data_IF_111944249023
#
_entry.id   IF_111944249023
#
_cell.length_a   1.000
_cell.length_b   1.000
_cell.length_c   1.000
_cell.angle_alpha   90.00
_cell.angle_beta   90.00
_cell.angle_gamma   90.00
#
_symmetry.space_group_name_H-M   'P 1'
#
loop_
_entity.id
_entity.type
_entity.pdbx_description
1 polymer ?
#
# COMPACT_ATOMS: atom_id res chain seq x y z
N UNK A 1 4.80 -11.02 7.14
CA UNK A 1 5.36 -10.39 8.47
C UNK A 1 5.33 -8.90 8.18
N UNK A 2 5.81 -8.23 7.20
CA UNK A 2 6.04 -6.73 6.92
C UNK A 2 4.41 -6.03 6.24
N UNK A 3 3.66 -6.96 6.24
CA UNK A 3 2.41 -6.71 6.21
C UNK A 3 1.69 -6.08 7.37
N UNK A 4 1.88 -6.96 8.37
CA UNK A 4 1.44 -7.25 10.03
C UNK A 4 2.23 -6.06 10.79
N UNK A 5 3.88 -5.92 10.04
CA UNK A 5 4.63 -4.49 10.53
C UNK A 5 4.29 -3.47 10.62
N UNK A 6 3.51 -3.50 9.52
CA UNK A 6 2.82 -1.98 8.90
C UNK A 6 1.59 -1.38 9.22
N UNK A 7 0.84 -2.73 9.48
CA UNK A 7 -0.48 -2.22 10.31
C UNK A 7 -0.34 -1.83 11.74
N UNK A 8 0.88 -2.83 12.51
CA UNK A 8 1.23 -2.49 13.47
C UNK A 8 1.49 -0.93 13.95
N UNK A 9 2.68 -0.58 12.78
CA UNK A 9 3.11 0.58 12.79
C UNK A 9 2.52 1.52 12.96
N UNK A 10 1.47 1.84 11.71
CA UNK A 10 0.39 2.73 11.57
C UNK A 10 -0.59 3.14 13.16
N UNK A 11 -1.03 1.65 13.71
CA UNK A 11 -1.10 1.90 14.67
C UNK A 11 -0.73 2.50 16.18
N UNK A 12 0.86 1.91 16.32
CA UNK A 12 1.49 3.11 17.41
C UNK A 12 1.44 4.02 17.29
N UNK A 13 1.30 4.47 15.82
CA UNK A 13 1.68 6.03 15.67
C UNK A 13 0.42 7.25 15.57
N UNK A 14 -0.29 6.18 15.16
CA UNK A 14 -1.89 6.64 15.30
C UNK A 14 -2.30 7.00 16.57
N UNK A 15 -1.39 5.89 17.80
CA UNK A 15 -1.95 6.44 19.28
C UNK A 15 -0.48 7.22 19.68
N UNK A 16 0.77 7.41 19.18
CA UNK A 16 1.60 7.98 19.51
C UNK A 16 1.15 9.68 19.34
N UNK A 17 0.54 10.11 18.39
CA UNK A 17 0.79 11.14 17.43
C UNK A 17 -0.68 11.51 17.90
N UNK A 18 -1.77 11.25 18.99
CA UNK A 18 -2.99 11.03 18.65
C UNK A 18 -3.58 11.48 17.39
N UNK A 19 -2.70 11.10 16.33
CA UNK A 19 -3.84 11.41 15.17
C UNK A 19 -4.62 10.21 14.90
N UNK A 20 -5.79 10.51 13.68
CA UNK A 20 -6.84 9.51 13.25
C UNK A 20 -6.07 9.42 12.14
N UNK A 21 -6.83 8.02 12.19
CA UNK A 21 -6.09 6.96 10.81
C UNK A 21 -7.37 6.06 9.79
N UNK A 22 -7.65 6.45 8.60
CA UNK A 22 -8.84 5.48 8.43
C UNK A 22 -8.03 4.83 6.88
N UNK A 23 -8.13 3.01 7.59
CA UNK A 23 -7.11 2.23 6.31
C UNK A 23 -7.95 1.88 5.72
N UNK A 24 -7.98 1.79 4.43
CA UNK A 24 -8.61 0.99 2.75
C UNK A 24 -7.59 0.21 2.68
N UNK A 25 -8.54 -1.49 2.98
CA UNK A 25 -7.64 -2.40 1.81
C UNK A 25 -8.25 -3.02 0.93
N UNK A 26 -7.90 -3.97 0.00
CA UNK A 26 -8.32 -4.95 -1.11
C UNK A 26 -7.31 -5.49 -1.72
N UNK A 27 -7.67 -6.40 -2.79
CA UNK A 27 -7.21 -6.78 -3.32
C UNK A 27 -7.07 -6.11 -4.98
N UNK A 28 -5.65 -6.77 -5.32
CA UNK A 28 -5.75 -6.46 -6.93
C UNK A 28 -5.73 -7.75 -7.63
N UNK A 29 -6.78 -7.66 -8.75
CA UNK A 29 -6.83 -8.84 -9.17
C UNK A 29 -6.32 -9.28 -10.51
N UNK A 30 -5.71 -9.86 -11.13
CA UNK A 30 -5.44 -10.09 -12.39
C UNK A 30 -5.78 -11.43 -12.68
N UNK A 31 -5.59 -11.39 -14.55
CA UNK A 31 -5.63 -12.49 -15.16
C UNK A 31 -5.58 -13.84 -15.10
N UNK A 32 -4.27 -13.60 -14.30
CA UNK A 32 -3.17 -14.38 -14.25
C UNK A 32 -3.54 -15.34 -12.67
N UNK A 33 -4.10 -14.54 -12.25
CA UNK A 33 -4.57 -15.52 -10.84
C UNK A 33 -5.20 -16.59 -10.74
N UNK A 34 -4.17 -17.56 -9.42
CA UNK A 34 -5.18 -19.08 -9.89
C UNK A 34 -6.20 -18.98 -9.03
N UNK A 35 -6.66 -19.85 -9.64
CA UNK A 35 -8.41 -20.48 -9.22
C UNK A 35 -8.31 -21.52 -7.80
N UNK A 36 -9.40 -21.58 -6.97
CA UNK A 36 -8.86 -22.40 -6.26
C UNK A 36 -10.45 -22.33 -6.08
N UNK A 37 -10.97 -23.81 -6.06
CA UNK A 37 -12.55 -24.05 -5.94
C UNK A 37 -13.31 -23.01 -6.70
N UNK A 38 -12.76 -22.09 -7.94
CA UNK A 38 -14.03 -20.97 -8.40
C UNK A 38 -13.66 -19.86 -8.56
N UNK A 39 -12.49 -19.94 -7.18
CA UNK A 39 -12.27 -18.15 -6.81
C UNK A 39 -11.22 -17.54 -7.31
N UNK A 40 -11.05 -16.76 -7.73
CA UNK A 40 -9.64 -16.15 -7.76
C UNK A 40 -8.34 -15.87 -6.68
N UNK A 41 -7.41 -16.46 -6.97
CA UNK A 41 -6.82 -15.79 -5.35
C UNK A 41 -6.01 -14.76 -5.72
N UNK A 42 -5.86 -13.72 -5.61
CA UNK A 42 -5.06 -12.63 -5.95
C UNK A 42 -3.69 -12.51 -5.40
N UNK A 43 -2.61 -12.15 -6.22
CA UNK A 43 -0.96 -12.29 -6.07
C UNK A 43 -0.56 -10.74 -5.05
N UNK A 44 -1.60 -10.10 -5.35
CA UNK A 44 -1.43 -8.58 -4.83
C UNK A 44 -2.64 -8.39 -3.93
N UNK A 45 -2.46 -7.18 -3.12
CA UNK A 45 -2.65 -6.25 -2.03
C UNK A 45 -2.57 -5.24 -2.01
N UNK A 46 -3.67 -4.09 -1.98
CA UNK A 46 -3.43 -2.79 -1.73
C UNK A 46 -3.94 -2.27 -0.63
N UNK A 47 -3.76 -1.59 -0.32
CA UNK A 47 -3.37 -0.29 1.55
C UNK A 47 -3.68 1.18 1.11
N UNK A 48 -4.19 1.79 1.25
CA UNK A 48 -4.29 3.24 1.50
C UNK A 48 -4.28 4.29 3.15
N UNK A 49 -3.95 5.25 3.52
CA UNK A 49 -3.89 5.26 4.56
C UNK A 49 -4.39 6.52 4.30
N UNK A 50 -5.51 6.95 5.13
CA UNK A 50 -5.77 8.63 5.43
C UNK A 50 -5.23 9.18 6.78
N UNK A 51 -4.63 9.79 7.05
CA UNK A 51 -4.08 10.42 8.57
C UNK A 51 -4.69 11.48 8.81
N UNK A 52 -5.37 12.14 10.11
CA UNK A 52 -5.44 13.05 10.06
C UNK A 52 -4.64 13.90 11.89
N UNK A 53 -3.72 14.57 11.70
CA UNK A 53 -3.12 14.92 13.15
C UNK A 53 -4.32 15.56 13.85
N UNK A 54 -3.89 15.58 15.45
CA UNK A 54 -4.84 16.16 16.10
C UNK A 54 -5.03 17.76 15.88
N UNK A 55 -3.68 18.33 15.36
CA UNK A 55 -3.63 19.82 14.81
C UNK A 55 -4.35 19.78 13.32
N UNK A 56 -5.51 18.93 12.54
CA UNK A 56 -6.09 18.23 11.65
C UNK A 56 -5.14 18.60 10.42
N UNK A 57 -3.98 18.32 10.24
CA UNK A 57 -3.19 18.22 9.23
C UNK A 57 -3.36 16.85 8.71
N UNK A 58 -3.64 16.94 7.43
CA UNK A 58 -4.18 15.49 6.47
C UNK A 58 -2.53 15.26 6.15
N UNK A 59 -2.43 13.65 5.87
CA UNK A 59 -1.17 12.92 5.39
C UNK A 59 -2.23 11.88 4.56
N UNK A 60 -1.70 11.16 3.34
CA UNK A 60 -2.39 10.14 2.89
C UNK A 60 -0.70 9.17 2.44
N UNK A 61 -0.93 7.96 2.25
CA UNK A 61 0.08 6.96 2.02
C UNK A 61 -0.81 5.71 1.16
N UNK A 62 0.05 5.08 0.69
CA UNK A 62 0.07 4.12 0.12
C UNK A 62 0.87 2.96 -0.36
N UNK A 63 0.37 1.57 -0.22
CA UNK A 63 1.27 0.52 -0.16
C UNK A 63 0.69 -0.63 -1.03
N UNK A 64 1.58 -1.85 -1.30
CA UNK A 64 1.25 -2.68 -1.84
C UNK A 64 1.89 -3.98 -1.79
N UNK A 65 1.48 -4.79 -1.41
CA UNK A 65 2.30 -6.36 -0.96
C UNK A 65 1.93 -7.18 -2.11
N UNK A 66 2.74 -7.60 -3.18
CA UNK A 66 3.24 -8.19 -3.76
C UNK A 66 3.80 -9.46 -4.27
N UNK A 67 3.65 -10.43 -4.37
CA UNK A 67 3.93 -11.78 -4.50
C UNK A 67 4.18 -12.31 -5.98
N UNK A 68 3.53 -11.74 -7.15
CA UNK A 68 3.36 -12.02 -8.32
C UNK A 68 5.20 -12.42 -8.98
N UNK A 69 6.22 -11.70 -8.31
CA UNK A 69 7.75 -11.94 -8.64
C UNK A 69 7.87 -13.04 -8.35
N UNK A 70 7.46 -14.13 -7.29
CA UNK A 70 7.83 -15.05 -6.65
C UNK A 70 7.12 -16.03 -7.09
N UNK A 71 5.56 -15.99 -7.80
CA UNK A 71 5.03 -17.20 -7.39
C UNK A 71 5.64 -18.15 -8.99
N UNK A 72 6.78 -17.50 -9.78
CA UNK A 72 7.12 -18.93 -10.74
C UNK A 72 7.81 -19.97 -10.19
N UNK A 73 8.77 -19.77 -8.94
CA UNK A 73 9.83 -20.67 -8.12
C UNK A 73 8.93 -21.60 -6.90
N UNK A 74 9.37 -22.96 -7.14
CA UNK A 74 8.59 -23.81 -5.88
C UNK A 74 8.76 -23.50 -4.47
N UNK A 75 9.96 -22.56 -4.21
CA UNK A 75 10.38 -22.13 -3.02
C UNK A 75 9.74 -21.24 -2.49
N UNK A 76 9.01 -20.90 -3.48
CA UNK A 76 8.22 -19.13 -2.59
C UNK A 76 6.88 -19.71 -2.70
N UNK A 77 6.19 -20.70 -2.65
CA UNK A 77 5.07 -20.74 -1.53
C UNK A 77 5.14 -20.31 -0.13
N UNK A 78 6.42 -20.09 0.28
CA UNK A 78 6.87 -19.48 1.71
C UNK A 78 7.68 -18.38 1.69
N UNK A 79 8.16 -18.21 0.33
CA UNK A 79 8.86 -16.90 0.08
C UNK A 79 8.46 -15.82 0.97
N UNK A 80 9.18 -14.49 1.00
CA UNK A 80 9.17 -13.45 1.86
C UNK A 80 7.88 -12.52 0.52
N UNK A 81 6.72 -11.93 1.57
CA UNK A 81 6.13 -10.87 0.75
C UNK A 81 6.45 -10.25 0.46
N UNK A 82 6.71 -9.15 -0.15
CA UNK A 82 7.31 -7.84 -0.62
C UNK A 82 6.13 -6.65 -0.61
N UNK A 83 6.72 -5.65 0.32
CA UNK A 83 5.89 -4.73 0.60
C UNK A 83 6.07 -3.44 0.13
N UNK A 84 6.11 -2.65 -1.09
CA UNK A 84 6.11 -1.44 -1.58
C UNK A 84 5.33 -0.57 -1.09
N UNK A 85 6.23 0.49 -0.64
CA UNK A 85 5.31 2.14 -0.86
C UNK A 85 5.01 2.66 -2.20
N UNK A 86 3.83 2.76 -2.71
CA UNK A 86 3.07 3.14 -4.14
C UNK A 86 2.63 4.54 -3.91
N UNK A 87 2.23 5.08 -4.85
CA UNK A 87 1.36 6.64 -4.63
C UNK A 87 -0.08 6.17 -4.78
N UNK A 88 -1.04 6.99 -4.28
CA UNK A 88 -2.23 6.77 -4.27
C UNK A 88 -3.07 6.89 -5.42
N UNK A 89 -2.23 7.70 -6.41
CA UNK A 89 -2.32 7.93 -7.79
C UNK A 89 -2.34 6.30 -8.79
N UNK A 90 -0.91 5.63 -8.00
CA UNK A 90 -1.31 4.29 -8.97
C UNK A 90 -2.05 3.15 -8.38
N UNK A 91 -2.07 3.44 -7.25
CA UNK A 91 -3.42 2.96 -6.16
C UNK A 91 -4.46 2.84 -7.01
N UNK A 92 -5.11 4.34 -7.73
CA UNK A 92 -6.13 4.62 -7.89
C UNK A 92 -6.24 4.21 -9.54
N UNK A 93 -4.75 3.79 -10.51
CA UNK A 93 -5.26 3.23 -11.71
C UNK A 93 -5.12 2.07 -11.55
N UNK A 94 -4.81 1.34 -10.53
CA UNK A 94 -4.79 -0.59 -10.69
C UNK A 94 -5.99 -0.80 -9.98
N UNK A 95 -6.61 0.08 -9.22
CA UNK A 95 -8.20 -0.70 -9.03
C UNK A 95 -9.22 -0.01 -9.79
N UNK A 96 -9.15 1.24 -10.22
CA UNK A 96 -10.57 2.18 -11.03
C UNK A 96 -10.86 2.32 -9.58
N UNK A 97 -11.06 2.68 -8.65
CA UNK A 97 -11.05 3.14 -7.25
C UNK A 97 -10.65 4.67 -7.01
N UNK A 98 -11.87 5.91 -7.17
CA UNK A 98 -11.18 6.49 -6.22
C UNK A 98 -11.41 7.34 -5.22
N UNK A 99 -10.02 7.66 -4.67
CA UNK A 99 -10.10 7.99 -3.26
C UNK A 99 -10.43 9.52 -2.72
N UNK A 100 -11.01 10.05 -3.82
CA UNK A 100 -11.50 11.91 -3.36
C UNK A 100 -10.51 12.65 -3.81
N UNK A 101 -9.78 13.28 -2.90
CA UNK A 101 -8.53 14.27 -2.67
C UNK A 101 -7.40 14.23 -1.91
N UNK A 102 -7.43 12.17 -1.24
CA UNK A 102 -6.51 12.02 -1.06
C UNK A 102 -5.25 11.84 -1.36
N UNK A 103 -4.97 12.08 -2.86
CA UNK A 103 -3.72 11.88 -3.15
C UNK A 103 -2.71 13.32 -3.47
N UNK A 104 -3.89 14.09 -2.97
CA UNK A 104 -3.21 15.69 -2.72
C UNK A 104 -2.58 16.13 -1.50
N UNK A 105 -2.79 14.66 -0.60
CA UNK A 105 -1.79 14.66 1.05
C UNK A 105 -0.88 13.96 0.57
N UNK A 106 -0.38 13.09 -0.55
CA UNK A 106 -0.03 11.60 -0.61
C UNK A 106 1.83 12.28 -1.24
N UNK A 107 2.60 12.10 -0.42
CA UNK A 107 3.87 12.96 -0.90
C UNK A 107 4.31 12.15 -2.46
N UNK A 108 4.44 10.60 -2.51
CA UNK A 108 4.51 10.29 -3.87
C UNK A 108 4.44 10.41 -4.83
N UNK A 109 2.54 10.80 -4.31
CA UNK A 109 1.97 11.12 -5.62
C UNK A 109 1.49 12.53 -6.47
N UNK A 110 2.24 14.19 -5.34
CA UNK A 110 2.69 14.88 -5.73
C UNK A 110 4.16 15.12 -6.63
N UNK A 111 5.05 13.84 -6.32
CA UNK A 111 6.13 13.51 -6.75
C UNK A 111 5.82 13.11 -7.71
N UNK A 112 5.25 12.22 -8.38
CA UNK A 112 4.75 11.83 -9.60
C UNK A 112 4.68 12.63 -10.44
N UNK A 113 3.37 13.84 -10.02
CA UNK A 113 2.70 15.02 -10.81
C UNK A 113 3.80 15.55 -11.19
N UNK A 114 4.95 15.83 -10.39
CA UNK A 114 6.15 16.71 -10.85
C UNK A 114 7.11 16.48 -11.50
N UNK A 115 7.31 14.91 -11.16
CA UNK A 115 8.04 14.85 -12.30
C UNK A 115 7.76 13.70 -13.64
N UNK A 116 6.64 13.25 -13.42
CA UNK A 116 6.18 12.35 -14.40
C UNK A 116 7.19 10.78 -14.55
N UNK A 117 7.31 10.68 -13.30
CA UNK A 117 8.31 9.54 -12.92
C UNK A 117 7.50 8.73 -12.12
N UNK A 118 7.39 7.33 -12.42
CA UNK A 118 6.66 6.64 -11.01
C UNK A 118 7.22 6.70 -9.91
N UNK A 119 6.74 6.86 -8.42
CA UNK A 119 8.06 7.06 -7.69
C UNK A 119 7.73 5.02 -6.58
N UNK A 120 8.24 4.51 -6.17
CA UNK A 120 8.17 3.46 -5.33
C UNK A 120 9.27 2.58 -4.44
N UNK A 121 8.92 2.67 -3.50
CA UNK A 121 10.30 2.66 -2.63
C UNK A 121 9.91 0.90 -1.37
N UNK A 122 10.59 0.34 -1.39
CA UNK A 122 10.69 -1.17 -0.93
C UNK A 122 10.33 -0.60 0.31
N UNK A 123 9.67 -1.54 1.16
CA UNK A 123 9.68 -1.89 2.64
C UNK A 123 10.33 -2.95 3.27
N UNK A 124 11.52 -2.47 4.18
CA UNK A 124 11.46 -3.88 4.51
C UNK A 124 11.35 -3.38 6.08
N UNK A 125 11.04 -2.52 6.62
CA UNK A 125 10.45 -2.43 7.77
C UNK A 125 9.96 -0.82 7.97
N UNK A 126 9.25 -0.78 9.35
CA UNK A 126 8.74 1.11 9.40
C UNK A 126 9.51 2.06 9.37
N UNK A 127 11.55 1.95 9.50
CA UNK A 127 11.73 2.65 9.36
C UNK A 127 11.65 3.46 7.86
N UNK A 128 11.90 2.54 6.90
CA UNK A 128 11.25 2.78 5.22
C UNK A 128 9.78 3.61 4.89
N UNK A 129 8.73 3.54 6.22
CA UNK A 129 7.49 4.38 5.79
C UNK A 129 7.97 5.91 5.14
N UNK A 130 7.49 6.46 4.34
CA UNK A 130 7.31 7.94 3.95
C UNK A 130 6.23 8.60 4.04
N UNK A 131 5.88 9.46 4.67
CA UNK A 131 4.71 10.27 5.54
C UNK A 131 4.79 11.28 4.78
#
# INVERSE_FOLDING_TARGET
KTWLELEDYILDNTQRWKARATVFTGPVFADDDRLYRGVKIPKAFWKVVAYLSDEGKPSASAYMIDQSRELGQLDLVFGPLRTYQRSVIAIEQLTGIRFANLADYDGFSNEERATGTRIEALIRGPQDIRL
#
